data_IF_825421911537
#
_entry.id   IF_825421911537
#
_cell.length_a   1.000
_cell.length_b   1.000
_cell.length_c   1.000
_cell.angle_alpha   90.00
_cell.angle_beta   90.00
_cell.angle_gamma   90.00
#
_symmetry.space_group_name_H-M   'P 1'
#
loop_
_entity.id
_entity.type
_entity.pdbx_description
1 polymer ?
#
# COMPACT_ATOMS: atom_id res chain seq x y z
N UNK A 1 -9.56 17.72 5.24
CA UNK A 1 -10.61 17.98 7.01
C UNK A 1 -10.20 17.25 7.89
N UNK A 2 -10.94 16.06 7.35
CA UNK A 2 -11.27 14.61 8.59
C UNK A 2 -9.56 14.02 8.38
N UNK A 3 -8.76 13.41 7.49
CA UNK A 3 -7.30 13.16 7.95
C UNK A 3 -6.39 14.44 9.01
N UNK A 4 -6.36 15.59 8.71
CA UNK A 4 -5.94 16.40 9.73
C UNK A 4 -6.59 16.24 11.12
N UNK A 5 -7.78 15.96 11.25
CA UNK A 5 -8.23 15.52 12.90
C UNK A 5 -7.62 14.02 13.29
N UNK A 6 -7.22 13.00 12.27
CA UNK A 6 -6.55 11.18 12.75
C UNK A 6 -5.31 11.89 12.88
N UNK A 7 -4.35 12.67 12.19
CA UNK A 7 -3.23 13.28 12.51
C UNK A 7 -2.86 14.33 13.49
N UNK A 8 -3.99 14.91 13.50
CA UNK A 8 -3.43 15.93 15.06
C UNK A 8 -4.14 15.33 16.39
N UNK A 9 -5.08 14.00 16.32
CA UNK A 9 -4.88 12.90 17.57
C UNK A 9 -4.12 11.95 18.05
N UNK A 10 -2.85 12.07 16.68
CA UNK A 10 -1.82 11.07 17.04
C UNK A 10 -2.03 9.80 16.77
N UNK A 11 -2.87 9.14 15.82
CA UNK A 11 -3.98 8.14 15.53
C UNK A 11 -3.34 7.57 14.58
N UNK A 12 -2.25 6.96 14.20
CA UNK A 12 -1.47 6.70 13.02
C UNK A 12 -1.72 5.24 12.52
N UNK A 13 -2.66 4.10 12.95
CA UNK A 13 -2.72 3.28 12.51
C UNK A 13 -4.11 3.50 12.24
N UNK A 14 -5.05 3.97 12.69
CA UNK A 14 -6.36 4.05 11.96
C UNK A 14 -6.52 4.82 10.71
N UNK A 15 -5.73 6.13 10.39
CA UNK A 15 -5.27 6.99 9.60
C UNK A 15 -4.60 5.65 8.23
N UNK A 16 -3.79 5.04 8.72
CA UNK A 16 -3.28 3.98 7.99
C UNK A 16 -4.30 2.74 7.66
N UNK A 17 -5.07 2.77 8.07
CA UNK A 17 -6.12 1.26 7.68
C UNK A 17 -7.15 2.31 6.77
N UNK A 18 -7.67 3.35 7.28
CA UNK A 18 -8.68 4.04 6.29
C UNK A 18 -7.89 4.39 4.60
N UNK A 19 -6.66 4.52 5.01
CA UNK A 19 -5.78 4.91 3.38
C UNK A 19 -5.62 3.35 3.00
N UNK A 20 -5.13 2.72 3.17
CA UNK A 20 -4.72 1.35 3.08
C UNK A 20 -6.15 0.00 2.43
N UNK A 21 -6.38 -0.59 4.02
CA UNK A 21 -7.31 -1.74 3.69
C UNK A 21 -8.77 -1.57 3.57
N UNK A 22 -9.38 -0.38 3.74
CA UNK A 22 -10.43 0.28 3.70
C UNK A 22 -10.77 0.69 2.14
N UNK A 23 -9.53 1.64 1.78
CA UNK A 23 -10.00 2.21 0.78
C UNK A 23 -9.29 1.38 -0.77
N UNK A 24 -7.71 1.53 -1.13
CA UNK A 24 -6.84 1.64 -2.41
C UNK A 24 -6.58 -0.07 -2.40
N UNK A 25 -6.38 -0.71 -1.43
CA UNK A 25 -5.63 -2.15 -0.94
C UNK A 25 -6.50 -3.61 -1.54
N UNK A 26 -6.64 -3.55 -2.75
CA UNK A 26 -7.30 -4.85 -2.87
C UNK A 26 -6.86 -6.62 -2.61
N UNK A 27 -5.69 -6.43 -2.48
CA UNK A 27 -4.76 -7.98 -1.57
C UNK A 27 -5.23 -8.24 0.43
N UNK A 28 -4.63 -6.59 0.78
CA UNK A 28 -4.98 -6.57 1.75
C UNK A 28 -6.35 -5.94 2.24
N UNK A 29 -7.22 -5.89 1.42
CA UNK A 29 -9.03 -6.11 1.70
C UNK A 29 -9.42 -7.54 1.89
N UNK A 30 -8.57 -8.05 0.80
CA UNK A 30 -9.43 -9.92 0.63
C UNK A 30 -8.45 -10.30 1.76
N UNK A 31 -7.65 -10.26 2.25
CA UNK A 31 -6.78 -10.82 3.26
C UNK A 31 -7.71 -10.56 4.56
N UNK A 32 -8.08 -8.85 5.29
CA UNK A 32 -8.39 -8.48 6.18
C UNK A 32 -10.06 -8.77 5.81
N UNK A 33 -10.54 -9.34 4.99
CA UNK A 33 -12.15 -10.13 5.05
C UNK A 33 -11.84 -11.54 5.80
N UNK A 34 -11.16 -12.32 4.99
CA UNK A 34 -10.61 -13.64 5.72
C UNK A 34 -10.31 -14.06 7.28
N UNK A 35 -9.27 -13.14 7.21
CA UNK A 35 -9.22 -12.94 8.77
C UNK A 35 -10.91 -12.14 10.03
N UNK A 36 -11.19 -11.65 9.25
CA UNK A 36 -12.47 -10.70 10.21
C UNK A 36 -13.61 -12.24 10.19
N UNK A 37 -13.56 -13.13 9.00
CA UNK A 37 -14.36 -14.20 9.34
C UNK A 37 -13.95 -15.04 9.96
N UNK A 38 -12.53 -15.62 9.88
CA UNK A 38 -11.98 -16.73 10.49
C UNK A 38 -11.71 -16.26 11.80
N UNK A 39 -11.81 -14.79 12.02
CA UNK A 39 -11.42 -14.67 13.74
C UNK A 39 -9.94 -14.28 13.90
N UNK A 40 -9.02 -13.99 12.85
CA UNK A 40 -7.51 -13.91 12.60
C UNK A 40 -7.15 -12.78 13.25
N UNK A 41 -5.88 -12.39 13.28
CA UNK A 41 -5.75 -11.12 13.47
C UNK A 41 -5.09 -10.41 12.37
N UNK A 42 -5.39 -9.19 12.15
CA UNK A 42 -5.43 -8.18 10.61
C UNK A 42 -3.87 -8.15 10.11
N UNK A 43 -3.16 -8.72 9.06
CA UNK A 43 -2.47 -8.90 8.79
C UNK A 43 -1.90 -7.41 8.59
N UNK A 44 -0.55 -6.97 8.61
CA UNK A 44 0.22 -5.20 8.47
C UNK A 44 -0.19 -5.29 6.58
N UNK A 45 -0.27 -4.17 6.01
CA UNK A 45 0.25 -3.71 4.84
C UNK A 45 1.17 -3.93 3.81
N UNK A 46 1.50 -4.66 3.47
CA UNK A 46 3.30 -4.86 3.21
C UNK A 46 3.30 -4.06 2.05
N UNK A 47 2.66 -3.70 1.35
CA UNK A 47 2.82 -2.76 -0.17
C UNK A 47 2.46 -1.75 -0.28
N UNK A 48 2.89 -0.81 -0.81
CA UNK A 48 2.09 0.54 -1.30
C UNK A 48 1.09 0.87 -1.82
N UNK A 49 -0.40 1.73 -1.18
CA UNK A 49 -1.46 1.55 -1.92
C UNK A 49 -1.58 1.38 -3.70
N UNK A 50 -2.46 1.17 -4.42
CA UNK A 50 -2.24 1.25 -5.64
C UNK A 50 -2.84 2.70 -6.68
N UNK A 51 -3.07 3.89 -5.46
CA UNK A 51 -3.54 4.51 -5.82
C UNK A 51 -2.01 5.86 -5.99
N UNK A 52 -0.93 5.41 -5.32
CA UNK A 52 0.18 5.40 -5.40
C UNK A 52 1.25 5.13 -6.32
N UNK A 53 0.95 3.81 -6.57
CA UNK A 53 1.41 3.47 -8.18
C UNK A 53 0.85 3.84 -9.04
N UNK A 54 -0.25 4.38 -9.09
CA UNK A 54 -1.10 5.35 -10.21
C UNK A 54 -0.31 6.39 -10.69
N UNK A 55 0.06 7.16 -9.33
CA UNK A 55 0.41 8.38 -8.92
C UNK A 55 1.99 8.38 -10.14
N UNK A 56 2.72 7.20 -9.49
CA UNK A 56 3.81 7.06 -10.48
C UNK A 56 4.09 6.69 -11.41
N UNK A 57 3.04 6.15 -12.15
CA UNK A 57 2.50 5.98 -13.68
C UNK A 57 2.43 7.23 -14.54
N UNK A 58 1.55 8.16 -13.78
CA UNK A 58 0.93 9.50 -13.99
C UNK A 58 2.16 10.57 -14.25
N UNK A 59 3.11 10.69 -13.19
CA UNK A 59 4.82 11.18 -13.46
C UNK A 59 5.25 10.49 -14.29
N UNK A 60 5.74 9.55 -14.74
CA UNK A 60 6.27 8.73 -15.68
C UNK A 60 5.80 9.53 -17.37
N UNK A 61 4.28 9.44 -17.38
CA UNK A 61 3.74 9.95 -18.39
C UNK A 61 4.61 11.52 -18.96
N UNK A 62 4.65 12.15 -17.87
CA UNK A 62 4.97 13.52 -18.05
C UNK A 62 6.90 13.25 -18.17
N UNK A 63 7.08 12.54 -18.08
CA UNK A 63 8.97 12.33 -18.43
C UNK A 63 9.23 12.46 -16.60
N UNK A 64 8.81 12.88 -16.07
CA UNK A 64 9.13 12.48 -14.45
C UNK A 64 9.59 11.01 -13.77
N UNK A 65 11.19 10.81 -13.75
CA UNK A 65 11.00 9.50 -13.40
C UNK A 65 11.67 9.54 -12.04
N UNK A 66 10.31 9.03 -10.59
CA UNK A 66 10.47 8.66 -9.53
C UNK A 66 11.41 7.60 -9.06
N UNK A 67 12.62 8.04 -8.84
CA UNK A 67 13.22 6.76 -8.05
C UNK A 67 13.16 6.40 -7.27
N UNK A 68 12.12 5.59 -6.83
CA UNK A 68 11.89 5.13 -4.87
C UNK A 68 12.55 3.75 -5.32
N UNK A 69 13.61 3.79 -4.59
CA UNK A 69 14.21 2.31 -3.99
C UNK A 69 13.86 1.41 -3.25
N UNK A 70 12.75 1.93 -2.74
CA UNK A 70 12.06 0.87 -1.96
C UNK A 70 10.90 -0.18 -3.21
N UNK A 71 10.70 0.11 -4.25
CA UNK A 71 10.66 -1.42 -5.12
C UNK A 71 11.58 -2.48 -5.75
N UNK A 72 12.05 -2.19 -5.31
CA UNK A 72 13.64 -2.77 -6.01
C UNK A 72 13.60 -4.61 -5.15
N UNK A 73 12.76 -4.84 -4.32
CA UNK A 73 12.66 -6.49 -3.72
C UNK A 73 11.91 -7.06 -4.68
N UNK A 74 11.27 -6.91 -5.49
CA UNK A 74 10.30 -7.52 -6.15
C UNK A 74 10.83 -7.70 -7.64
N UNK A 75 11.59 -6.98 -8.23
CA UNK A 75 12.35 -6.85 -9.36
C UNK A 75 13.49 -7.74 -9.31
N UNK A 76 13.99 -7.97 -8.17
CA UNK A 76 15.14 -8.50 -8.18
C UNK A 76 15.43 -10.01 -8.35
N UNK A 77 13.96 -10.72 -7.83
CA UNK A 77 13.44 -11.89 -7.86
C UNK A 77 13.24 -12.58 -9.28
N UNK A 78 12.87 -11.64 -10.02
CA UNK A 78 12.60 -12.14 -11.18
C UNK A 78 13.54 -12.12 -12.29
N UNK A 79 14.90 -11.01 -11.83
CA UNK A 79 16.58 -11.56 -12.22
C UNK A 79 16.92 -12.91 -12.19
N UNK A 80 16.89 -13.23 -10.96
CA UNK A 80 17.84 -14.49 -10.66
C UNK A 80 16.78 -15.55 -10.78
N UNK A 81 15.72 -15.75 -11.01
CA UNK A 81 14.97 -17.28 -11.73
C UNK A 81 14.77 -17.30 -12.96
N UNK A 82 15.77 -16.25 -14.19
CA UNK A 82 15.79 -16.52 -15.95
C UNK A 82 17.19 -17.05 -16.39
N UNK A 83 18.44 -17.80 -15.01
CA UNK A 83 19.46 -18.08 -15.57
C UNK A 83 18.82 -19.72 -14.62
#
# INVERSE_FOLDING_TARGET
MEVWALEGFGVAHILQEMLTYKSDHIRARQEVLGATIIGGRVPNPEDAPESFRLLVRELRSLALELNHFLLKKKTRNFANNAG
#
